data_IF_676752953952
#
_entry.id   IF_676752953952
#
_cell.length_a   1.000
_cell.length_b   1.000
_cell.length_c   1.000
_cell.angle_alpha   90.00
_cell.angle_beta   90.00
_cell.angle_gamma   90.00
#
_symmetry.space_group_name_H-M   'P 1'
#
loop_
_entity.id
_entity.type
_entity.pdbx_description
1 polymer ?
#
# COMPACT_ATOMS: atom_id res chain seq x y z
N UNK A 1 -23.37 9.67 -4.44
CA UNK A 1 -21.80 10.30 -4.48
C UNK A 1 -21.56 11.40 -4.06
N UNK A 2 -22.52 12.84 -4.31
CA UNK A 2 -22.34 14.00 -4.20
C UNK A 2 -22.32 13.97 -2.02
N UNK A 3 -23.33 13.61 -1.61
CA UNK A 3 -23.39 13.77 -0.26
C UNK A 3 -21.93 12.70 0.65
N UNK A 4 -21.51 11.54 -0.32
CA UNK A 4 -19.82 11.51 0.66
C UNK A 4 -19.27 11.88 0.08
N UNK A 5 -18.94 12.73 -1.07
CA UNK A 5 -17.69 14.11 -1.16
C UNK A 5 -17.42 14.87 -0.01
N UNK A 6 -18.90 15.68 -0.23
CA UNK A 6 -18.71 16.41 1.58
C UNK A 6 -18.44 16.06 2.29
N UNK A 7 -18.90 14.92 2.88
CA UNK A 7 -18.17 14.31 4.41
C UNK A 7 -16.80 14.19 4.16
N UNK A 8 -16.26 13.90 3.46
CA UNK A 8 -14.76 13.49 3.13
C UNK A 8 -13.98 14.88 2.92
N UNK A 9 -14.76 16.15 2.48
CA UNK A 9 -13.95 17.20 2.23
C UNK A 9 -14.53 18.20 3.72
N UNK A 10 -15.34 17.88 4.46
CA UNK A 10 -15.28 18.80 5.66
C UNK A 10 -14.62 17.76 6.98
N UNK A 11 -14.06 16.77 6.54
CA UNK A 11 -13.08 15.67 7.32
C UNK A 11 -11.97 16.03 7.21
N UNK A 12 -11.44 16.65 5.71
CA UNK A 12 -10.11 16.74 5.24
C UNK A 12 -10.08 18.26 6.02
N UNK A 13 -10.83 19.34 5.65
CA UNK A 13 -11.10 20.39 6.31
C UNK A 13 -10.52 20.46 7.72
N UNK A 14 -11.49 19.97 8.29
CA UNK A 14 -11.39 18.98 9.57
C UNK A 14 -9.79 19.44 10.37
N UNK A 15 -9.00 17.86 9.90
CA UNK A 15 -8.03 17.25 9.64
C UNK A 15 -6.63 18.62 10.13
N UNK A 16 -6.84 19.55 8.61
CA UNK A 16 -5.95 19.98 7.96
C UNK A 16 -6.23 21.60 8.88
N UNK A 17 -7.27 22.19 9.54
CA UNK A 17 -7.35 22.90 10.44
C UNK A 17 -6.78 22.93 12.03
N UNK A 18 -7.18 21.43 12.50
CA UNK A 18 -6.99 21.15 13.48
C UNK A 18 -5.04 21.11 13.45
N UNK A 19 -4.57 20.26 12.25
CA UNK A 19 -2.98 20.38 12.32
C UNK A 19 -2.36 21.91 12.49
N UNK A 20 -3.04 22.69 11.80
CA UNK A 20 -2.50 24.25 11.92
C UNK A 20 -2.45 24.95 13.00
N UNK A 21 -3.53 24.63 13.97
CA UNK A 21 -4.02 25.24 14.91
C UNK A 21 -3.10 24.92 15.92
N UNK A 22 -2.47 23.13 15.94
CA UNK A 22 -1.25 22.58 16.46
C UNK A 22 -0.39 23.72 17.07
N UNK A 23 -0.18 23.90 18.36
CA UNK A 23 1.18 24.86 18.87
C UNK A 23 2.15 24.11 18.67
N UNK A 24 2.82 22.70 18.17
CA UNK A 24 3.42 21.88 18.40
C UNK A 24 4.01 21.80 16.42
N UNK A 25 3.40 22.55 15.54
CA UNK A 25 2.99 21.97 14.22
C UNK A 25 4.44 22.02 13.77
N UNK A 26 5.41 22.93 14.25
CA UNK A 26 7.03 22.61 14.31
C UNK A 26 8.04 21.62 14.31
N UNK A 27 7.42 21.28 15.21
CA UNK A 27 7.91 19.89 15.83
C UNK A 27 7.16 18.37 15.25
N UNK A 28 6.12 18.29 15.15
CA UNK A 28 5.27 17.52 14.29
C UNK A 28 6.39 16.89 12.51
N UNK A 29 6.40 15.64 12.54
CA UNK A 29 6.96 14.94 11.79
C UNK A 29 5.72 13.83 10.76
N UNK A 30 4.68 14.07 11.25
CA UNK A 30 3.40 13.33 10.25
C UNK A 30 3.81 14.22 8.82
N UNK A 31 3.08 13.14 8.15
CA UNK A 31 3.01 13.78 6.64
C UNK A 31 2.21 15.16 6.32
N UNK A 32 0.82 15.31 7.19
CA UNK A 32 0.02 16.10 7.41
C UNK A 32 0.83 17.48 7.29
N UNK A 33 1.43 17.18 8.56
CA UNK A 33 2.41 18.42 9.32
C UNK A 33 3.19 18.77 8.20
N UNK A 34 4.21 17.83 7.76
CA UNK A 34 5.32 18.28 6.28
C UNK A 34 4.62 18.83 5.26
N UNK A 35 3.85 18.83 4.74
CA UNK A 35 2.98 19.26 3.75
C UNK A 35 2.51 20.79 3.84
N UNK A 36 1.93 20.95 5.36
CA UNK A 36 1.87 22.40 5.88
C UNK A 36 3.23 23.39 6.45
N UNK A 37 4.54 22.80 6.95
CA UNK A 37 5.65 23.39 6.55
C UNK A 37 5.78 23.67 5.79
N UNK A 38 5.75 22.78 4.53
CA UNK A 38 6.51 22.81 3.46
C UNK A 38 5.60 23.81 2.48
N UNK A 39 4.66 24.93 2.85
CA UNK A 39 3.91 25.50 2.40
C UNK A 39 2.96 25.78 1.02
N UNK A 40 2.37 24.07 0.80
CA UNK A 40 1.49 23.68 0.20
C UNK A 40 0.03 24.39 0.37
N UNK A 41 -0.79 24.54 -0.52
CA UNK A 41 -2.10 25.09 -0.81
C UNK A 41 -2.67 24.42 0.05
N UNK A 42 -4.17 24.74 1.00
CA UNK A 42 -4.99 24.35 1.73
C UNK A 42 -5.70 23.03 0.76
N UNK A 43 -5.60 23.23 -0.45
CA UNK A 43 -6.91 22.55 -1.35
C UNK A 43 -5.54 21.33 -2.00
N UNK A 44 -4.42 21.51 -1.87
CA UNK A 44 -3.73 20.35 -2.23
C UNK A 44 -3.46 19.47 -0.96
N UNK A 45 -3.24 20.26 0.29
CA UNK A 45 -2.68 19.22 1.48
C UNK A 45 -4.22 18.35 2.15
N UNK A 46 -5.25 19.34 1.65
CA UNK A 46 -7.02 18.44 1.66
C UNK A 46 -7.15 16.98 0.79
N UNK A 47 -6.28 17.25 -0.61
CA UNK A 47 -6.40 16.19 -1.61
C UNK A 47 -5.50 15.73 -0.96
N UNK A 48 -4.40 15.43 -0.97
CA UNK A 48 -3.07 14.49 -0.22
C UNK A 48 -3.72 13.89 0.85
N UNK A 49 -4.38 14.49 1.75
CA UNK A 49 -5.22 13.43 2.90
C UNK A 49 -5.95 12.56 2.63
N UNK A 50 -7.08 12.99 1.81
CA UNK A 50 -7.80 11.91 1.11
C UNK A 50 -6.71 10.93 0.11
N UNK A 51 -6.29 11.06 -0.45
CA UNK A 51 -5.57 10.29 -1.66
C UNK A 51 -4.41 9.12 -0.93
N UNK A 52 -4.01 9.42 0.10
CA UNK A 52 -3.13 9.06 1.19
C UNK A 52 -4.44 7.71 1.81
N UNK A 53 -5.36 8.33 2.58
CA UNK A 53 -6.54 7.36 3.50
C UNK A 53 -6.83 6.37 2.19
N UNK A 54 -7.41 7.12 1.03
CA UNK A 54 -8.08 6.14 0.11
C UNK A 54 -6.95 4.69 -0.28
N UNK A 55 -5.67 5.02 -0.85
CA UNK A 55 -4.68 4.52 -1.43
C UNK A 55 -4.29 3.41 0.06
N UNK A 56 -3.95 3.85 1.05
CA UNK A 56 -3.24 3.33 2.24
C UNK A 56 -4.48 1.98 2.86
N UNK A 57 -5.64 2.48 3.00
CA UNK A 57 -7.34 2.01 3.68
C UNK A 57 -7.29 0.48 3.16
N UNK A 58 -7.82 0.68 1.82
CA UNK A 58 -8.51 -0.20 1.06
C UNK A 58 -7.40 -1.23 0.28
N UNK A 59 -6.10 -0.93 -0.24
CA UNK A 59 -5.53 -1.78 -0.08
C UNK A 59 -4.64 -2.61 0.71
N UNK A 60 -4.57 -1.95 2.17
CA UNK A 60 -3.90 -2.65 3.13
C UNK A 60 -4.91 -4.07 3.76
N UNK A 61 -6.16 -3.32 3.67
CA UNK A 61 -7.10 -4.35 4.06
C UNK A 61 -7.52 -5.29 3.39
N UNK A 62 -7.63 -4.93 1.86
CA UNK A 62 -7.75 -5.93 0.88
C UNK A 62 -6.14 -7.06 1.08
N UNK A 63 -5.08 -6.38 1.08
CA UNK A 63 -4.05 -7.53 1.53
C UNK A 63 -4.07 -8.53 2.44
N UNK A 64 -4.41 -7.38 3.68
CA UNK A 64 -4.84 -8.78 5.24
C UNK A 64 -6.14 -9.25 5.44
N UNK A 65 -6.84 -9.53 4.50
CA UNK A 65 -7.66 -10.23 4.47
C UNK A 65 -7.67 -11.34 3.71
N UNK A 66 -6.58 -11.42 2.54
CA UNK A 66 -6.26 -12.18 1.57
C UNK A 66 -5.27 -13.22 2.07
N UNK A 67 -4.34 -12.24 3.24
CA UNK A 67 -3.23 -13.20 4.10
C UNK A 67 -3.92 -13.97 5.03
N UNK A 68 -5.04 -13.71 5.76
CA UNK A 68 -5.76 -14.19 6.81
C UNK A 68 -5.99 -15.46 6.22
N UNK A 69 -7.02 -15.15 5.22
CA UNK A 69 -7.75 -16.29 4.11
C UNK A 69 -6.57 -17.53 3.67
N UNK A 70 -5.64 -17.06 3.34
CA UNK A 70 -4.74 -18.27 3.34
C UNK A 70 -4.06 -18.67 4.30
N UNK A 71 -3.87 -18.48 5.35
CA UNK A 71 -3.20 -18.63 6.93
C UNK A 71 -4.11 -19.76 7.00
N UNK A 72 -5.78 -19.22 6.80
CA UNK A 72 -6.82 -20.27 7.32
C UNK A 72 -6.32 -21.71 6.96
N UNK A 73 -6.12 -21.49 5.17
CA UNK A 73 -6.08 -23.05 4.25
C UNK A 73 -4.61 -23.56 4.45
N UNK A 74 -3.69 -22.70 4.88
CA UNK A 74 -2.24 -23.60 5.13
C UNK A 74 -1.73 -23.44 6.36
N UNK A 75 -2.52 -23.99 7.31
CA UNK A 75 -1.98 -24.13 9.19
C UNK A 75 -0.34 -24.72 9.16
N UNK A 76 -0.02 -25.46 8.14
CA UNK A 76 1.69 -25.51 8.56
C UNK A 76 2.43 -24.25 8.40
N UNK A 77 1.76 -23.21 7.45
CA UNK A 77 2.73 -21.98 7.21
C UNK A 77 2.29 -20.87 8.27
N UNK A 78 0.55 -21.38 8.87
CA UNK A 78 0.46 -20.49 9.81
C UNK A 78 1.23 -20.82 11.10
N UNK A 79 1.63 -21.85 11.53
CA UNK A 79 2.15 -22.76 12.56
C UNK A 79 3.71 -22.28 12.44
N UNK A 80 4.20 -21.80 11.45
CA UNK A 80 5.83 -21.70 11.33
C UNK A 80 5.74 -20.25 11.13
N UNK A 81 4.55 -19.47 10.60
CA UNK A 81 4.83 -17.78 10.82
C UNK A 81 4.22 -17.35 12.63
N UNK A 82 3.91 -18.30 13.05
CA UNK A 82 3.68 -18.09 14.87
C UNK A 82 4.81 -18.36 15.72
N UNK A 83 5.50 -19.76 15.18
CA UNK A 83 6.59 -19.92 15.52
C UNK A 83 7.72 -18.71 15.28
N UNK A 84 7.82 -18.24 14.11
CA UNK A 84 8.91 -16.79 13.92
C UNK A 84 8.37 -15.79 14.89
N UNK A 85 6.91 -15.62 14.65
CA UNK A 85 6.48 -14.40 15.60
C UNK A 85 6.78 -14.61 17.15
N UNK A 86 6.71 -15.55 18.09
CA UNK A 86 6.73 -15.72 19.05
C UNK A 86 7.96 -16.27 19.79
N UNK A 87 8.79 -16.39 18.60
CA UNK A 87 10.78 -16.30 18.82
C UNK A 87 11.21 -15.11 18.82
N UNK A 88 10.48 -14.00 17.60
CA UNK A 88 11.11 -13.07 17.88
C UNK A 88 10.52 -11.64 17.96
N UNK A 89 9.61 -11.82 18.60
CA UNK A 89 8.28 -10.73 19.36
C UNK A 89 7.56 -11.52 20.29
N UNK A 90 8.43 -12.19 21.18
CA UNK A 90 7.69 -12.51 22.43
C UNK A 90 6.87 -11.37 23.11
N UNK A 91 6.08 -12.41 23.65
CA UNK A 91 4.87 -11.02 24.57
C UNK A 91 5.92 -9.69 25.66
N UNK A 92 5.31 -8.49 25.71
CA UNK A 92 5.72 -7.62 26.16
C UNK A 92 6.98 -7.10 25.67
N UNK A 93 7.16 -7.72 24.29
CA UNK A 93 8.70 -7.01 23.60
C UNK A 93 8.18 -5.88 22.97
N UNK A 94 8.70 -4.68 22.92
CA UNK A 94 8.37 -3.27 22.06
C UNK A 94 8.76 -3.17 20.60
N UNK A 95 7.62 -3.17 19.93
CA UNK A 95 7.50 -3.43 18.59
C UNK A 95 7.64 -2.14 18.19
N UNK A 96 9.47 -1.94 17.07
CA UNK A 96 9.83 -0.96 16.70
C UNK A 96 10.71 -1.20 15.14
N UNK A 97 10.50 -0.45 14.27
CA UNK A 97 10.63 -0.26 12.67
C UNK A 97 11.89 -1.29 12.66
N UNK A 98 12.73 -1.69 13.43
CA UNK A 98 13.88 -2.38 13.64
C UNK A 98 13.48 -3.76 13.77
N UNK A 99 12.00 -4.00 14.97
CA UNK A 99 11.75 -5.32 14.99
C UNK A 99 10.90 -5.80 13.80
N UNK A 100 10.24 -5.54 13.41
CA UNK A 100 9.77 -5.41 12.14
C UNK A 100 10.56 -5.72 10.30
N UNK A 101 11.55 -5.76 10.58
CA UNK A 101 11.96 -5.36 9.56
C UNK A 101 12.21 -7.16 8.97
N UNK A 102 12.41 -6.71 7.88
CA UNK A 102 12.52 -8.20 7.21
C UNK A 102 13.72 -8.84 7.49
N UNK A 103 14.34 -8.69 7.72
CA UNK A 103 15.98 -9.17 8.27
C UNK A 103 15.67 -9.92 9.57
N UNK A 104 14.24 -9.10 10.60
CA UNK A 104 14.33 -9.63 11.58
C UNK A 104 12.85 -10.63 11.25
N UNK A 105 12.23 -10.28 11.11
CA UNK A 105 10.82 -11.57 10.49
C UNK A 105 10.81 -11.95 9.14
N UNK A 106 11.77 -12.74 8.29
CA UNK A 106 11.96 -12.78 6.87
C UNK A 106 10.80 -13.75 6.71
N UNK A 107 9.74 -14.66 7.64
CA UNK A 107 9.08 -15.96 6.98
C UNK A 107 7.24 -14.86 6.92
N UNK A 108 7.74 -13.82 7.84
CA UNK A 108 6.39 -13.12 8.15
C UNK A 108 6.44 -12.07 6.90
N UNK A 109 7.53 -11.52 6.23
CA UNK A 109 7.62 -10.41 5.03
C UNK A 109 7.29 -11.47 3.73
N UNK A 110 8.16 -13.03 3.70
CA UNK A 110 7.24 -14.21 2.65
C UNK A 110 6.30 -14.62 2.49
N UNK A 111 5.60 -14.65 3.95
CA UNK A 111 4.16 -14.47 3.93
C UNK A 111 3.02 -13.18 3.19
N UNK A 112 3.71 -12.23 3.93
CA UNK A 112 3.14 -10.93 2.91
C UNK A 112 3.51 -10.82 1.20
N UNK A 113 4.77 -10.96 1.16
CA UNK A 113 5.13 -10.88 -0.34
C UNK A 113 4.35 -11.81 -1.22
N UNK A 114 3.91 -13.66 -0.24
CA UNK A 114 3.11 -14.27 -1.45
C UNK A 114 1.69 -14.04 -1.42
N UNK A 115 1.45 -13.40 -0.06
CA UNK A 115 -0.05 -12.60 -0.24
C UNK A 115 0.06 -11.95 -1.49
N UNK A 116 1.10 -11.09 -1.59
CA UNK A 116 0.89 -9.83 -2.46
C UNK A 116 1.18 -10.60 -4.14
N UNK A 117 1.58 -11.45 -4.36
CA UNK A 117 1.63 -12.19 -5.60
C UNK A 117 0.05 -12.78 -6.21
N UNK A 118 -0.15 -13.59 -4.68
CA UNK A 118 -1.45 -14.33 -5.60
C UNK A 118 -2.41 -12.92 -4.88
N UNK A 119 -2.63 -12.05 -4.39
CA UNK A 119 -3.85 -11.58 -4.17
C UNK A 119 -3.62 -9.62 -4.03
N UNK A 120 -2.56 -9.24 -5.30
CA UNK A 120 -2.23 -8.04 -5.18
C UNK A 120 -3.78 -6.86 -5.39
N UNK A 121 -3.72 -6.36 -4.56
CA UNK A 121 -5.00 -5.59 -4.16
C UNK A 121 -5.15 -4.37 -5.09
N UNK A 122 -4.34 -4.25 -6.09
CA UNK A 122 -4.07 -3.34 -7.34
C UNK A 122 -3.70 -4.60 -8.80
N UNK A 123 -5.09 -5.50 -8.95
CA UNK A 123 -4.68 -6.48 -10.04
C UNK A 123 -4.41 -6.12 -11.59
N UNK A 124 -4.50 -4.88 -12.04
CA UNK A 124 -4.68 -3.91 -13.28
C UNK A 124 -4.03 -2.94 -13.24
N UNK A 125 -2.82 -2.34 -13.75
CA UNK A 125 -2.55 -1.13 -13.39
C UNK A 125 -2.56 0.01 -14.97
N UNK A 126 -3.25 0.69 -15.49
CA UNK A 126 -2.85 1.22 -16.34
C UNK A 126 -1.96 2.36 -16.61
N UNK A 127 -1.51 2.53 -17.40
CA UNK A 127 -0.73 3.81 -18.07
C UNK A 127 -1.08 4.48 -19.08
N UNK A 128 -0.25 5.83 -19.38
CA UNK A 128 -0.68 6.45 -20.86
C UNK A 128 0.32 6.59 -21.22
N UNK A 129 0.83 6.52 -22.58
CA UNK A 129 1.60 7.59 -23.23
C UNK A 129 1.03 8.86 -23.47
N UNK A 130 2.10 9.35 -23.36
CA UNK A 130 2.16 11.11 -23.62
C UNK A 130 2.17 11.51 -25.06
N UNK A 131 3.62 10.73 -25.16
CA UNK A 131 3.90 10.73 -26.85
C UNK A 131 3.85 9.42 -27.59
N UNK A 132 4.41 9.28 -28.94
CA UNK A 132 4.54 7.74 -29.43
C UNK A 132 5.81 7.17 -28.73
N UNK A 133 6.02 6.04 -28.52
CA UNK A 133 7.07 5.26 -27.86
C UNK A 133 7.42 3.87 -28.10
N UNK A 134 7.73 3.14 -28.01
CA UNK A 134 8.44 1.71 -28.49
C UNK A 134 8.95 0.74 -27.26
N UNK A 135 8.01 0.19 -27.01
CA UNK A 135 8.01 -1.06 -25.80
C UNK A 135 9.13 -2.19 -25.88
N UNK A 136 10.49 -2.48 -24.99
CA UNK A 136 11.25 -2.96 -25.09
C UNK A 136 10.74 -4.21 -26.23
N UNK A 137 9.60 -4.77 -26.25
CA UNK A 137 9.73 -6.16 -27.52
C UNK A 137 9.03 -5.33 -29.10
N UNK A 138 9.72 -3.82 -29.05
CA UNK A 138 9.28 -3.78 -30.22
C UNK A 138 7.88 -3.37 -30.65
N UNK A 139 6.89 -2.77 -29.45
CA UNK A 139 5.79 -2.60 -29.77
C UNK A 139 4.96 -1.04 -29.97
N UNK A 140 4.92 -0.98 -30.47
CA UNK A 140 5.26 0.71 -31.17
C UNK A 140 3.86 0.86 -30.74
N UNK A 141 3.28 2.36 -29.28
CA UNK A 141 2.68 2.70 -29.03
C UNK A 141 2.25 4.23 -29.00
N UNK A 142 0.96 4.40 -29.73
CA UNK A 142 0.84 5.95 -29.92
C UNK A 142 0.96 6.77 -28.97
N UNK A 143 0.70 8.22 -29.38
CA UNK A 143 0.52 9.03 -28.35
C UNK A 143 -1.00 9.19 -27.23
N UNK A 144 -1.03 8.96 -26.63
CA UNK A 144 -2.54 9.06 -25.54
C UNK A 144 -2.90 7.64 -25.68
N UNK A 145 -2.29 6.32 -26.27
CA UNK A 145 -2.89 5.01 -26.06
C UNK A 145 -2.82 5.03 -24.53
N UNK A 146 -4.08 3.66 -24.19
CA UNK A 146 -3.70 3.50 -22.68
C UNK A 146 -3.10 1.58 -23.09
N UNK A 147 -1.87 1.79 -21.97
CA UNK A 147 -1.45 0.45 -21.96
C UNK A 147 -1.53 0.16 -20.35
N UNK A 148 -1.49 -1.20 -20.29
CA UNK A 148 -1.82 -1.70 -18.95
C UNK A 148 -0.91 -3.13 -18.93
N UNK A 149 -0.26 -3.19 -17.48
CA UNK A 149 0.15 -4.46 -17.04
C UNK A 149 -1.05 -5.30 -15.56
N UNK A 150 -0.80 -6.09 -15.73
CA UNK A 150 -1.46 -7.09 -14.51
C UNK A 150 -0.57 -7.74 -13.56
N UNK A 151 -0.04 -7.12 -12.63
CA UNK A 151 0.48 -7.82 -11.63
C UNK A 151 -0.49 -9.03 -10.90
N UNK A 152 -1.37 -9.16 -11.06
CA UNK A 152 -2.26 -10.58 -10.89
C UNK A 152 -1.75 -11.44 -11.71
N UNK A 153 -1.80 -11.07 -13.21
CA UNK A 153 -1.17 -12.19 -14.02
C UNK A 153 0.15 -12.61 -13.91
N UNK A 154 0.98 -11.42 -14.14
CA UNK A 154 2.77 -11.76 -13.24
C UNK A 154 3.06 -12.38 -12.51
N UNK A 155 2.17 -12.47 -11.82
CA UNK A 155 2.37 -13.11 -10.27
C UNK A 155 2.21 -14.51 -10.23
N UNK A 156 1.22 -15.18 -11.69
CA UNK A 156 1.14 -16.34 -11.92
C UNK A 156 1.39 -16.83 -13.21
N UNK A 157 2.46 -16.27 -13.63
CA UNK A 157 3.70 -16.60 -15.02
C UNK A 157 4.24 -17.91 -14.71
N UNK A 158 3.86 -19.26 -15.26
CA UNK A 158 4.34 -20.66 -14.88
C UNK A 158 5.53 -20.33 -15.45
N UNK A 159 6.18 -19.54 -15.92
CA UNK A 159 7.48 -19.06 -16.34
C UNK A 159 8.81 -19.01 -15.48
N UNK A 160 8.04 -18.00 -14.59
CA UNK A 160 8.91 -17.05 -13.37
C UNK A 160 8.55 -18.00 -11.74
N UNK A 161 7.14 -18.84 -12.03
CA UNK A 161 6.82 -19.74 -11.19
C UNK A 161 6.51 -20.72 -10.83
N UNK A 162 7.47 -21.29 -10.47
CA UNK A 162 7.13 -23.21 -10.02
C UNK A 162 5.94 -23.52 -10.10
N UNK A 163 5.28 -23.13 -9.07
CA UNK A 163 3.50 -23.30 -8.50
C UNK A 163 3.11 -22.00 -8.55
N UNK A 164 2.64 -21.88 -9.45
CA UNK A 164 2.06 -19.82 -9.89
C UNK A 164 0.59 -19.92 -9.00
N UNK A 165 -0.32 -20.93 -8.75
CA UNK A 165 -1.38 -21.14 -8.22
C UNK A 165 -1.42 -20.46 -6.81
#
# INVERSE_FOLDING_TARGET
>A
MKAATRVLDKEANRLVQKCRNDPKLNERRDLLALFIQAKFSTDFVKQMVLHLIIAGRDTTACLLSWMFYELTRNQDIQAKLHEEIMQKLPPGKVLDMKSLSASELPYLHGVIYETLRLWPPVPFDPKMAFEDDVLPGGWKVPAMAQVAYSPYNMGRDAKRYPEPE
#
